data_IF_017286483108
#
_entry.id   IF_017286483108
#
_cell.length_a   1.000
_cell.length_b   1.000
_cell.length_c   1.000
_cell.angle_alpha   90.00
_cell.angle_beta   90.00
_cell.angle_gamma   90.00
#
_symmetry.space_group_name_H-M   'P 1'
#
loop_
_entity.id
_entity.type
_entity.pdbx_description
1 polymer ?
#
# COMPACT_ATOMS: atom_id res chain seq x y z
N UNK A 1 4.39 -35.78 54.20
CA UNK A 1 4.40 -36.65 53.29
C UNK A 1 3.59 -35.95 52.57
N UNK A 2 3.82 -35.61 51.04
CA UNK A 2 2.48 -35.12 50.19
C UNK A 2 3.19 -35.42 48.80
N UNK A 3 3.29 -36.14 48.44
CA UNK A 3 3.96 -36.60 46.86
C UNK A 3 3.18 -35.32 45.73
N UNK A 4 3.83 -34.23 45.23
CA UNK A 4 3.22 -33.49 44.04
C UNK A 4 3.25 -34.39 42.81
N UNK A 5 2.40 -34.48 42.02
CA UNK A 5 1.99 -35.33 40.76
C UNK A 5 3.25 -34.93 39.31
N UNK A 6 4.00 -35.52 39.42
CA UNK A 6 5.19 -35.55 38.34
C UNK A 6 4.65 -35.38 36.47
N UNK A 7 4.58 -33.90 36.33
CA UNK A 7 4.50 -34.01 34.95
C UNK A 7 5.59 -34.68 34.20
N UNK A 8 4.82 -35.45 32.87
CA UNK A 8 5.60 -35.94 31.99
C UNK A 8 5.94 -35.01 30.65
N UNK A 9 7.48 -35.21 30.80
CA UNK A 9 8.22 -34.64 29.26
C UNK A 9 7.96 -34.95 27.80
N UNK A 10 7.09 -34.84 27.18
CA UNK A 10 6.96 -34.97 25.36
C UNK A 10 5.46 -34.74 25.42
N UNK A 11 4.96 -33.29 24.39
CA UNK A 11 4.47 -33.46 23.63
C UNK A 11 4.84 -31.88 22.78
N UNK A 12 5.78 -32.23 21.68
CA UNK A 12 6.56 -31.09 20.60
C UNK A 12 5.20 -31.30 19.66
N UNK A 13 4.65 -30.15 18.95
CA UNK A 13 3.82 -29.76 18.23
C UNK A 13 2.09 -29.29 18.61
N UNK A 14 2.56 -27.97 18.65
CA UNK A 14 1.24 -27.77 18.47
C UNK A 14 1.45 -26.08 18.75
N UNK A 15 1.53 -25.13 17.32
CA UNK A 15 1.89 -23.56 17.59
C UNK A 15 0.72 -23.46 17.56
N UNK A 16 0.10 -22.91 18.89
CA UNK A 16 -1.54 -21.86 18.63
C UNK A 16 -1.21 -20.27 18.35
N UNK A 17 -0.19 -20.34 17.58
CA UNK A 17 0.67 -18.69 17.43
C UNK A 17 -0.04 -17.98 15.93
N UNK A 18 -0.55 -18.92 15.04
CA UNK A 18 -0.52 -18.30 14.08
C UNK A 18 -1.96 -17.74 14.29
N UNK A 19 -3.00 -18.35 14.73
CA UNK A 19 -4.74 -17.75 14.64
C UNK A 19 -4.67 -17.04 15.63
N UNK A 20 -4.17 -16.46 16.97
CA UNK A 20 -3.94 -15.58 17.68
C UNK A 20 -3.68 -14.39 17.38
N UNK A 21 -2.78 -14.38 16.76
CA UNK A 21 -2.57 -12.86 16.29
C UNK A 21 -3.29 -12.39 15.58
N UNK A 22 -3.71 -13.36 14.53
CA UNK A 22 -5.09 -12.57 13.45
C UNK A 22 -6.11 -12.19 13.99
N UNK A 23 -6.37 -12.87 15.09
CA UNK A 23 -7.65 -12.57 16.08
C UNK A 23 -7.65 -11.19 16.61
N UNK A 24 -6.70 -11.10 17.34
CA UNK A 24 -6.25 -9.85 17.78
C UNK A 24 -5.76 -8.45 16.66
N UNK A 25 -5.31 -8.93 15.76
CA UNK A 25 -5.54 -7.12 14.53
C UNK A 25 -6.80 -7.25 14.33
N UNK A 26 -7.87 -8.23 14.36
CA UNK A 26 -9.85 -8.12 13.83
C UNK A 26 -9.87 -7.44 14.43
N UNK A 27 -9.75 -7.68 15.69
CA UNK A 27 -10.44 -6.64 17.10
C UNK A 27 -10.09 -4.81 16.57
N UNK A 28 -8.82 -5.14 16.15
CA UNK A 28 -8.23 -3.67 16.06
C UNK A 28 -8.84 -2.70 14.79
N UNK A 29 -9.33 -3.66 14.10
CA UNK A 29 -10.01 -3.10 12.13
C UNK A 29 -11.15 -2.16 12.74
N UNK A 30 -11.83 -2.32 13.67
CA UNK A 30 -12.97 -1.78 13.80
C UNK A 30 -13.05 0.02 14.27
N UNK A 31 -11.90 0.27 15.23
CA UNK A 31 -11.61 1.77 15.45
C UNK A 31 -10.40 2.38 14.35
N UNK A 32 -9.96 1.54 13.45
CA UNK A 32 -9.26 1.87 12.43
C UNK A 32 -10.36 2.72 11.10
N UNK A 33 -11.54 1.54 10.92
CA UNK A 33 -12.66 1.90 10.16
C UNK A 33 -13.81 2.97 10.72
N UNK A 34 -13.56 3.32 12.05
CA UNK A 34 -14.54 4.28 12.61
C UNK A 34 -13.72 5.77 12.71
N UNK A 35 -12.15 5.85 12.11
CA UNK A 35 -10.94 6.60 12.33
C UNK A 35 -10.97 7.28 13.61
N UNK A 36 -10.93 6.61 14.66
CA UNK A 36 -11.00 6.47 16.22
C UNK A 36 -9.23 6.27 16.75
N UNK A 37 -8.80 5.60 15.34
CA UNK A 37 -7.09 5.03 15.79
C UNK A 37 -7.06 4.78 14.44
N UNK A 38 -5.65 5.55 14.38
CA UNK A 38 -4.64 5.45 13.11
C UNK A 38 -3.88 4.04 13.02
N UNK A 39 -3.78 2.91 12.36
CA UNK A 39 -2.60 1.80 12.06
C UNK A 39 -1.51 2.20 11.57
N UNK A 40 -0.66 1.71 12.37
CA UNK A 40 1.24 1.71 11.72
C UNK A 40 1.36 1.25 10.92
N UNK A 41 2.49 1.60 10.56
CA UNK A 41 3.38 1.59 8.67
C UNK A 41 3.08 -0.49 8.81
N UNK A 42 3.29 -0.83 9.71
CA UNK A 42 3.38 -2.72 9.79
C UNK A 42 2.15 -2.97 9.90
N UNK A 43 0.80 -2.25 10.25
CA UNK A 43 -0.22 -3.34 10.17
C UNK A 43 -0.75 -2.43 8.36
N UNK A 44 -0.51 -1.42 8.14
CA UNK A 44 -0.60 -1.45 6.86
C UNK A 44 -0.54 -1.81 5.91
N UNK A 45 0.51 -2.74 5.83
CA UNK A 45 1.77 -3.28 5.15
C UNK A 45 1.13 -4.56 5.35
N UNK A 46 0.72 -5.42 6.02
CA UNK A 46 0.28 -6.74 7.03
C UNK A 46 -1.54 -6.59 6.21
N UNK A 47 -2.25 -5.29 6.54
CA UNK A 47 -3.63 -5.16 5.55
C UNK A 47 -3.36 -5.31 3.62
N UNK A 48 -2.81 -4.74 3.60
CA UNK A 48 -2.07 -4.50 2.12
C UNK A 48 -1.87 -6.23 1.46
N UNK A 49 -0.92 -6.90 2.04
CA UNK A 49 -0.36 -8.00 1.64
C UNK A 49 -1.89 -9.06 1.88
N UNK A 50 -2.64 -9.05 2.71
CA UNK A 50 -3.80 -9.78 3.26
C UNK A 50 -5.29 -9.46 2.43
N UNK A 51 -5.58 -8.34 1.61
CA UNK A 51 -6.08 -7.94 0.81
C UNK A 51 -5.88 -8.00 -0.37
N UNK A 52 -4.01 -8.45 -0.95
CA UNK A 52 -4.02 -8.66 -2.21
C UNK A 52 -4.08 -7.02 -2.93
N UNK A 53 -3.78 -6.12 -1.92
CA UNK A 53 -4.10 -4.54 -3.04
C UNK A 53 -2.76 -4.01 -2.68
N UNK A 54 -2.43 -2.78 -3.52
CA UNK A 54 -1.89 -2.06 -3.26
C UNK A 54 -1.63 -0.85 -1.91
N UNK A 55 -0.65 -0.61 -1.45
CA UNK A 55 -0.66 -0.02 0.24
C UNK A 55 -1.62 1.31 -0.29
N UNK A 56 -0.82 1.67 -1.21
CA UNK A 56 -1.18 3.15 -1.96
C UNK A 56 -3.06 3.14 -2.00
N UNK A 57 -3.74 2.01 -2.39
CA UNK A 57 -5.55 1.76 -2.45
C UNK A 57 -6.23 2.31 -1.14
N UNK A 58 -5.04 1.69 -0.06
CA UNK A 58 -5.31 1.98 1.58
C UNK A 58 -5.43 3.35 1.72
N UNK A 59 -4.53 3.80 1.56
CA UNK A 59 -4.15 5.20 1.91
C UNK A 59 -4.44 6.43 1.07
N UNK A 60 -5.19 6.16 -0.17
CA UNK A 60 -5.34 7.66 -1.10
C UNK A 60 -6.81 6.59 -1.65
N UNK A 61 -7.82 7.80 -1.85
CA UNK A 61 -9.12 7.52 -2.43
C UNK A 61 -8.65 8.17 -3.90
N UNK A 62 -8.84 8.87 -4.41
CA UNK A 62 -8.60 9.39 -5.96
C UNK A 62 -7.93 10.70 -6.01
N UNK A 63 -7.02 10.99 -4.96
CA UNK A 63 -6.66 11.78 -4.47
C UNK A 63 -5.13 12.17 -5.40
N UNK A 64 -4.93 11.04 -5.54
CA UNK A 64 -3.52 10.80 -6.76
C UNK A 64 -3.94 10.19 -8.15
N UNK A 65 -5.11 10.44 -8.56
CA UNK A 65 -5.95 10.96 -9.66
C UNK A 65 -5.41 11.79 -10.38
N UNK A 66 -4.85 11.92 -11.99
CA UNK A 66 -5.20 13.18 -12.70
C UNK A 66 -6.35 13.64 -12.24
N UNK A 67 -6.17 15.11 -12.26
CA UNK A 67 -7.45 16.41 -11.64
C UNK A 67 -8.27 16.36 -13.51
N UNK A 68 -7.80 16.02 -14.40
CA UNK A 68 -7.93 15.92 -15.72
C UNK A 68 -8.33 14.45 -16.00
N UNK A 69 -10.11 14.54 -15.88
CA UNK A 69 -10.18 12.99 -16.64
C UNK A 69 -10.26 12.18 -17.69
N UNK A 70 -9.90 13.47 -19.10
CA UNK A 70 -9.27 12.74 -20.42
C UNK A 70 -7.66 12.34 -19.97
N UNK A 71 -7.12 12.88 -19.32
CA UNK A 71 -5.56 12.19 -18.98
C UNK A 71 -5.80 10.85 -17.93
N UNK A 72 -7.07 10.95 -17.29
CA UNK A 72 -7.25 9.71 -16.43
C UNK A 72 -7.71 8.19 -17.54
N UNK A 73 -8.09 8.44 -18.21
CA UNK A 73 -8.80 7.68 -19.25
C UNK A 73 -7.85 7.31 -20.74
N UNK A 74 -6.67 8.32 -20.71
CA UNK A 74 -5.49 8.13 -21.68
C UNK A 74 -4.64 6.81 -20.95
N UNK A 75 -4.26 7.04 -19.15
CA UNK A 75 -3.22 6.56 -18.75
C UNK A 75 -3.73 4.84 -18.17
N UNK A 76 -4.76 4.90 -18.07
CA UNK A 76 -5.66 3.59 -18.10
C UNK A 76 -5.60 2.56 -19.28
N UNK A 77 -5.77 3.60 -20.77
CA UNK A 77 -5.50 2.67 -22.30
C UNK A 77 -3.92 2.71 -21.89
N UNK A 78 -3.11 3.01 -21.23
CA UNK A 78 -1.58 2.79 -21.15
C UNK A 78 -0.87 1.38 -21.06
N UNK A 79 -1.90 0.92 -20.03
CA UNK A 79 -1.81 -0.61 -19.14
C UNK A 79 -1.88 -1.68 -20.75
N UNK A 80 -2.60 -1.52 -21.35
CA UNK A 80 -3.03 -2.56 -22.94
C UNK A 80 -1.70 -2.44 -23.75
N UNK A 81 -0.40 -1.58 -23.41
CA UNK A 81 0.11 -1.33 -24.66
C UNK A 81 1.44 -2.60 -24.39
N UNK A 82 2.37 -2.26 -25.51
CA UNK A 82 3.59 -3.72 -25.61
C UNK A 82 4.32 -2.58 -25.20
N UNK A 83 5.69 -3.56 -24.73
CA UNK A 83 6.93 -3.16 -23.51
C UNK A 83 7.48 -1.79 -24.85
N UNK A 84 7.47 -1.83 -25.80
CA UNK A 84 8.40 -0.65 -26.56
C UNK A 84 7.28 0.18 -26.35
N UNK A 85 6.46 0.17 -26.38
CA UNK A 85 5.23 1.15 -26.61
C UNK A 85 5.48 2.16 -25.42
N UNK A 86 5.38 1.03 -24.19
CA UNK A 86 5.44 1.99 -22.85
C UNK A 86 6.51 2.95 -22.51
N UNK A 87 7.81 2.11 -23.33
CA UNK A 87 9.15 2.90 -23.11
C UNK A 87 8.64 4.31 -24.43
N UNK A 88 8.23 4.00 -25.17
CA UNK A 88 7.56 5.42 -25.73
C UNK A 88 7.03 6.27 -25.14
N UNK A 89 6.57 6.12 -24.64
CA UNK A 89 5.48 6.86 -23.76
C UNK A 89 5.93 7.72 -22.65
N UNK A 90 7.19 6.74 -21.93
CA UNK A 90 7.19 7.02 -21.02
C UNK A 90 8.13 8.49 -21.32
N UNK A 91 8.80 8.04 -21.87
CA UNK A 91 10.29 8.78 -22.64
C UNK A 91 9.31 10.09 -23.17
N UNK A 92 8.05 9.92 -23.45
CA UNK A 92 7.51 11.93 -24.01
C UNK A 92 7.04 12.26 -22.83
N UNK A 93 6.55 11.25 -21.67
CA UNK A 93 6.13 12.42 -20.66
C UNK A 93 6.71 12.75 -19.97
N UNK A 94 8.47 12.25 -19.85
CA UNK A 94 9.39 12.45 -18.98
C UNK A 94 10.17 14.14 -19.87
N UNK A 95 9.74 14.19 -21.60
CA UNK A 95 10.69 15.12 -21.67
C UNK A 95 9.55 16.52 -21.38
N UNK A 96 8.11 16.15 -21.72
CA UNK A 96 7.23 17.12 -21.65
C UNK A 96 7.32 17.66 -20.11
N UNK A 97 7.62 16.31 -18.94
CA UNK A 97 7.62 17.16 -17.39
C UNK A 97 9.05 18.13 -17.31
N UNK A 98 10.11 17.73 -18.05
CA UNK A 98 11.54 18.74 -18.34
C UNK A 98 10.77 20.07 -18.89
N UNK A 99 10.38 19.73 -19.84
CA UNK A 99 10.42 21.30 -20.67
C UNK A 99 9.06 22.15 -19.75
N UNK A 100 8.22 21.72 -18.93
CA UNK A 100 7.51 22.15 -17.56
C UNK A 100 7.92 23.07 -16.64
N UNK A 101 8.90 22.12 -16.19
CA UNK A 101 9.95 22.22 -14.94
C UNK A 101 10.67 23.47 -15.76
N UNK A 102 11.19 23.35 -16.88
CA UNK A 102 12.22 24.41 -17.59
C UNK A 102 11.38 25.72 -17.34
N UNK A 103 10.46 25.87 -17.72
CA UNK A 103 9.72 26.78 -17.77
C UNK A 103 9.02 28.04 -16.34
N UNK A 104 9.08 26.27 -15.62
CA UNK A 104 9.10 27.20 -14.18
C UNK A 104 9.94 27.67 -13.28
N UNK A 105 11.17 27.34 -13.69
CA UNK A 105 12.24 27.38 -13.27
C UNK A 105 12.94 28.95 -13.61
N UNK A 106 12.95 29.12 -15.28
CA UNK A 106 13.15 30.34 -16.04
C UNK A 106 12.15 31.36 -15.82
N UNK A 107 10.69 30.82 -15.46
CA UNK A 107 9.55 32.08 -15.26
C UNK A 107 9.61 32.41 -13.67
N UNK A 108 10.26 31.71 -12.96
CA UNK A 108 10.43 32.52 -11.10
C UNK A 108 11.59 32.87 -10.93
N UNK A 109 12.89 33.40 -12.38
CA UNK A 109 13.51 33.88 -12.38
C UNK A 109 13.74 35.97 -13.08
N UNK A 110 12.56 35.94 -13.51
CA UNK A 110 11.60 37.07 -13.94
C UNK A 110 11.16 38.55 -13.28
N UNK A 111 11.31 37.75 -11.63
CA UNK A 111 10.68 38.78 -10.83
C UNK A 111 11.91 39.30 -9.51
#
# INVERSE_FOLDING_TARGET
MVQQPTTPPHARGCEPATDANFTAYATQIRPYEAGTSQPTLDVLHALALALTISADSLLFDDERDPKNPTLRIKAESVDHFTPDEHEHVTWLIENALLRDHARQAFGRQAI
#
